data_IF_034454080689
#
_entry.id   IF_034454080689
#
_cell.length_a   1.000
_cell.length_b   1.000
_cell.length_c   1.000
_cell.angle_alpha   90.00
_cell.angle_beta   90.00
_cell.angle_gamma   90.00
#
_symmetry.space_group_name_H-M   'P 1'
#
loop_
_entity.id
_entity.type
_entity.pdbx_description
1 polymer ?
#
# COMPACT_ATOMS: atom_id res chain seq x y z
N UNK A 1 22.92 -42.94 -4.55
CA UNK A 1 22.08 -42.64 -3.57
C UNK A 1 21.47 -41.42 -4.85
N UNK A 2 20.81 -42.07 -5.62
CA UNK A 2 20.24 -41.14 -7.06
C UNK A 2 18.77 -40.23 -6.57
N UNK A 3 18.91 -39.42 -6.43
CA UNK A 3 17.65 -38.34 -6.49
C UNK A 3 17.02 -38.19 -7.66
N UNK A 4 15.99 -38.95 -7.55
CA UNK A 4 14.29 -38.72 -8.51
C UNK A 4 13.54 -37.67 -8.08
N UNK A 5 14.06 -37.04 -9.79
CA UNK A 5 13.81 -35.71 -9.96
C UNK A 5 12.17 -35.93 -10.52
N UNK A 6 11.27 -35.94 -9.66
CA UNK A 6 9.98 -35.95 -9.75
C UNK A 6 9.56 -34.50 -10.53
N UNK A 7 9.34 -34.97 -11.85
CA UNK A 7 8.87 -33.78 -12.91
C UNK A 7 7.32 -33.65 -12.73
N UNK A 8 6.90 -32.82 -11.71
CA UNK A 8 5.46 -32.05 -12.31
C UNK A 8 5.07 -31.77 -13.21
N UNK A 9 3.92 -32.23 -13.94
CA UNK A 9 3.32 -32.37 -14.71
C UNK A 9 2.76 -30.54 -15.34
N UNK A 10 3.70 -29.94 -16.12
CA UNK A 10 3.38 -28.51 -16.75
C UNK A 10 1.78 -29.02 -17.28
N UNK A 11 0.44 -27.99 -15.93
CA UNK A 11 -0.45 -28.26 -16.72
C UNK A 11 -0.86 -27.37 -18.53
N UNK A 12 -0.56 -28.38 -19.29
CA UNK A 12 -1.08 -27.39 -21.00
C UNK A 12 -1.98 -26.99 -21.26
N UNK A 13 -1.28 -25.38 -21.26
CA UNK A 13 -2.47 -24.58 -21.35
C UNK A 13 -3.28 -24.69 -22.18
N UNK A 14 -4.94 -24.88 -21.90
CA UNK A 14 -6.20 -25.25 -22.51
C UNK A 14 -6.18 -24.09 -23.65
N UNK A 15 -6.21 -24.62 -25.08
CA UNK A 15 -6.36 -23.85 -26.05
C UNK A 15 -7.44 -22.96 -25.72
N UNK A 16 -7.63 -21.85 -25.95
CA UNK A 16 -8.62 -20.71 -25.90
C UNK A 16 -9.00 -20.75 -27.44
N UNK A 17 -10.05 -21.53 -27.79
CA UNK A 17 -10.80 -20.91 -29.10
C UNK A 17 -10.09 -19.43 -29.77
N UNK A 18 -9.68 -19.59 -30.59
CA UNK A 18 -9.32 -18.20 -31.63
C UNK A 18 -10.88 -17.73 -31.34
N UNK A 19 -11.35 -16.01 -31.26
CA UNK A 19 -12.27 -15.50 -31.37
C UNK A 19 -12.05 -14.59 -32.22
N UNK A 20 -12.71 -15.27 -33.77
CA UNK A 20 -12.87 -14.33 -34.37
C UNK A 20 -12.74 -12.52 -34.06
N UNK A 21 -12.10 -11.69 -34.10
CA UNK A 21 -12.31 -10.53 -33.68
C UNK A 21 -12.04 -10.25 -35.33
N UNK A 22 -13.53 -9.92 -35.73
CA UNK A 22 -13.99 -9.09 -37.17
C UNK A 22 -13.44 -7.53 -36.92
N UNK A 23 -12.87 -6.83 -37.99
CA UNK A 23 -12.42 -5.85 -37.90
C UNK A 23 -13.75 -5.32 -38.36
N UNK A 24 -14.36 -4.35 -37.21
CA UNK A 24 -15.65 -3.62 -37.55
C UNK A 24 -14.86 -2.05 -38.22
N UNK A 25 -15.15 -1.47 -39.51
CA UNK A 25 -15.14 -0.02 -39.35
C UNK A 25 -16.38 0.84 -39.07
N UNK A 26 -16.18 1.68 -37.97
CA UNK A 26 -17.68 2.72 -37.45
C UNK A 26 -17.51 3.42 -36.17
N UNK A 27 -16.66 4.68 -36.69
CA UNK A 27 -17.13 5.75 -34.91
C UNK A 27 -18.38 6.02 -35.64
N UNK A 28 -19.15 5.53 -34.67
CA UNK A 28 -20.11 5.57 -34.34
C UNK A 28 -20.43 7.15 -33.46
N UNK A 29 -21.31 8.40 -34.12
CA UNK A 29 -21.53 9.33 -33.26
C UNK A 29 -22.05 9.76 -31.99
N UNK A 30 -21.30 9.97 -30.56
CA UNK A 30 -22.02 9.96 -29.11
C UNK A 30 -23.13 10.48 -29.25
N UNK A 31 -24.14 9.94 -29.37
CA UNK A 31 -25.55 10.08 -29.24
C UNK A 31 -25.65 11.29 -27.77
N UNK A 32 -26.20 12.27 -27.98
CA UNK A 32 -26.44 13.23 -26.57
C UNK A 32 -27.55 12.25 -25.89
N UNK A 33 -27.13 12.73 -24.65
CA UNK A 33 -28.10 11.55 -23.98
C UNK A 33 -29.89 11.88 -24.02
N UNK A 34 -30.00 10.68 -23.78
CA UNK A 34 -31.27 10.49 -23.54
C UNK A 34 -31.35 10.25 -22.01
N UNK A 35 -32.74 11.21 -21.55
CA UNK A 35 -33.07 11.72 -19.96
C UNK A 35 -33.41 9.68 -20.12
N UNK A 36 -32.65 9.32 -19.08
CA UNK A 36 -33.40 8.27 -18.40
C UNK A 36 -34.92 8.90 -17.64
N UNK A 37 -36.02 8.17 -18.32
CA UNK A 37 -37.64 8.44 -17.49
C UNK A 37 -37.52 8.57 -16.00
N UNK A 38 -36.72 9.04 -15.43
CA UNK A 38 -36.90 9.11 -13.81
C UNK A 38 -38.61 9.50 -13.86
N UNK A 39 -39.59 8.81 -13.52
CA UNK A 39 -40.77 8.66 -13.59
C UNK A 39 -41.54 7.40 -13.67
N UNK A 40 -41.68 6.26 -13.65
CA UNK A 40 -42.61 5.55 -13.33
C UNK A 40 -42.98 5.53 -11.66
N UNK A 41 -43.76 5.96 -11.57
CA UNK A 41 -44.36 5.91 -10.12
C UNK A 41 -44.63 4.12 -9.62
N UNK A 42 -43.50 3.73 -8.96
CA UNK A 42 -43.88 2.31 -8.78
C UNK A 42 -45.15 2.56 -8.04
N UNK A 43 -46.56 1.50 -8.40
CA UNK A 43 -47.07 1.43 -7.79
C UNK A 43 -47.01 0.67 -7.00
N UNK A 44 -47.77 0.58 -5.38
CA UNK A 44 -47.38 0.12 -4.17
C UNK A 44 -47.81 -1.10 -4.09
N UNK A 45 -47.97 -2.21 -5.21
CA UNK A 45 -48.06 -3.23 -5.52
C UNK A 45 -47.65 -4.40 -4.79
N UNK A 46 -47.96 -4.54 -3.29
CA UNK A 46 -48.34 -5.59 -2.47
C UNK A 46 -47.07 -6.74 -3.14
N UNK A 47 -46.41 -6.55 -2.29
CA UNK A 47 -44.91 -7.77 -2.80
C UNK A 47 -45.61 -8.65 -1.60
N UNK A 48 -46.40 -9.65 -2.46
CA UNK A 48 -46.15 -11.00 -2.61
C UNK A 48 -45.08 -11.63 -1.95
N UNK A 49 -44.96 -11.78 -0.35
CA UNK A 49 -43.88 -12.44 -0.25
C UNK A 49 -43.61 -14.12 -1.16
N UNK A 50 -43.59 -14.37 -2.59
CA UNK A 50 -43.34 -15.29 -2.59
C UNK A 50 -41.58 -16.01 -2.04
N UNK A 51 -42.50 -16.88 -0.93
CA UNK A 51 -41.61 -18.13 -0.31
C UNK A 51 -40.62 -18.61 -1.50
N UNK A 52 -39.37 -18.12 -1.00
CA UNK A 52 -38.24 -19.26 -1.80
C UNK A 52 -38.86 -20.54 -1.31
N UNK A 53 -37.62 -21.70 -2.28
CA UNK A 53 -38.42 -22.81 -2.00
C UNK A 53 -37.02 -23.04 -0.85
N UNK A 54 -37.72 -24.00 -0.31
CA UNK A 54 -37.03 -24.83 0.89
C UNK A 54 -36.30 -25.51 0.59
N UNK A 55 -34.67 -25.59 0.09
CA UNK A 55 -33.91 -26.62 0.12
C UNK A 55 -33.87 -27.48 0.69
N UNK A 56 -33.94 -28.80 0.23
CA UNK A 56 -33.93 -29.69 0.97
C UNK A 56 -32.48 -30.38 1.45
N UNK A 57 -32.54 -30.96 3.25
CA UNK A 57 -31.17 -30.65 3.72
C UNK A 57 -30.36 -31.22 3.23
N UNK A 58 -30.07 -32.17 2.86
CA UNK A 58 -28.71 -33.22 2.31
C UNK A 58 -28.40 -32.21 0.83
N UNK A 59 -29.47 -31.52 -0.01
CA UNK A 59 -28.67 -30.55 -1.09
C UNK A 59 -27.80 -29.43 -0.42
N UNK A 60 -28.45 -28.81 0.89
CA UNK A 60 -27.69 -27.61 1.52
C UNK A 60 -26.35 -28.42 1.86
N UNK A 61 -26.53 -29.90 2.11
CA UNK A 61 -25.09 -29.87 2.83
C UNK A 61 -23.99 -30.40 1.64
N UNK A 62 -24.37 -30.58 0.56
CA UNK A 62 -23.57 -30.93 -0.70
C UNK A 62 -22.92 -29.02 -1.14
N UNK A 63 -23.83 -28.17 -1.05
CA UNK A 63 -24.19 -27.04 -1.55
C UNK A 63 -22.99 -26.50 -0.33
N UNK A 64 -22.79 -26.41 1.02
CA UNK A 64 -22.02 -26.33 1.86
C UNK A 64 -20.84 -26.55 1.50
N UNK A 65 -20.66 -27.90 1.09
CA UNK A 65 -18.93 -28.18 1.06
C UNK A 65 -18.73 -27.67 -0.45
N UNK A 66 -19.23 -27.88 -1.47
CA UNK A 66 -18.78 -27.64 -2.28
C UNK A 66 -18.32 -25.82 -1.89
N UNK A 67 -19.22 -24.92 -1.87
CA UNK A 67 -18.81 -23.62 -1.20
C UNK A 67 -17.09 -23.45 -0.54
N UNK A 68 -17.31 -24.24 0.44
CA UNK A 68 -16.11 -24.34 1.29
C UNK A 68 -14.86 -25.15 0.44
N UNK A 69 -14.71 -25.86 -0.88
CA UNK A 69 -13.96 -26.19 -1.52
C UNK A 69 -13.58 -24.78 -2.56
N UNK A 70 -14.37 -24.24 -3.06
CA UNK A 70 -13.98 -23.18 -4.24
C UNK A 70 -13.49 -22.57 -3.13
N UNK A 71 -14.15 -22.04 -1.97
CA UNK A 71 -13.19 -21.16 -0.47
C UNK A 71 -11.53 -21.21 -0.53
N UNK A 72 -11.14 -22.96 -0.88
CA UNK A 72 -10.15 -22.90 -0.25
C UNK A 72 -9.29 -22.73 -1.86
N UNK A 73 -9.77 -23.43 -2.64
CA UNK A 73 -9.27 -22.94 -4.06
C UNK A 73 -8.89 -21.51 -4.11
N UNK A 74 -9.95 -20.37 -4.08
CA UNK A 74 -9.58 -19.43 -4.12
C UNK A 74 -8.56 -19.16 -3.15
N UNK A 75 -8.47 -19.19 -1.78
CA UNK A 75 -7.22 -18.46 -0.69
C UNK A 75 -6.29 -18.79 -1.19
N UNK A 76 -5.94 -20.69 -1.81
CA UNK A 76 -4.86 -21.03 -2.58
C UNK A 76 -3.84 -20.05 -3.57
N UNK A 77 -4.84 -20.04 -4.29
CA UNK A 77 -4.46 -19.41 -5.94
C UNK A 77 -4.20 -17.96 -5.17
N UNK A 78 -4.49 -17.36 -3.96
CA UNK A 78 -4.99 -15.66 -3.75
C UNK A 78 -3.01 -15.61 -2.40
N UNK A 79 -2.71 -17.42 -2.47
CA UNK A 79 -1.32 -16.79 -1.82
C UNK A 79 -0.34 -17.25 -2.84
N UNK A 80 -0.40 -18.26 -3.93
CA UNK A 80 0.44 -18.04 -4.99
C UNK A 80 0.41 -16.22 -5.72
N UNK A 81 -0.21 -16.01 -5.88
CA UNK A 81 -0.44 -14.60 -6.47
C UNK A 81 0.01 -13.72 -5.92
N UNK A 82 0.36 -13.69 -4.39
CA UNK A 82 0.78 -12.75 -3.51
C UNK A 82 2.55 -12.64 -3.40
N UNK A 83 3.01 -13.85 -3.43
CA UNK A 83 4.83 -14.13 -3.98
C UNK A 83 4.68 -13.64 -5.43
N UNK A 84 4.30 -13.66 -6.66
CA UNK A 84 4.49 -12.90 -8.19
C UNK A 84 4.00 -11.22 -7.52
N UNK A 85 3.32 -11.04 -7.01
CA UNK A 85 2.97 -9.65 -6.59
C UNK A 85 4.29 -8.66 -5.81
N UNK A 86 5.06 -9.51 -4.43
CA UNK A 86 6.18 -8.95 -3.60
C UNK A 86 7.17 -8.87 -5.51
N UNK A 87 7.21 -9.96 -5.61
CA UNK A 87 8.64 -9.77 -6.76
C UNK A 87 8.53 -9.18 -7.62
N UNK A 88 7.25 -8.85 -8.34
CA UNK A 88 6.95 -7.66 -9.38
C UNK A 88 7.16 -6.37 -8.46
N UNK A 89 7.32 -6.36 -7.40
CA UNK A 89 7.04 -5.06 -6.37
C UNK A 89 8.58 -4.67 -6.63
N UNK A 90 9.40 -5.99 -6.03
CA UNK A 90 11.22 -5.77 -6.05
C UNK A 90 11.55 -5.44 -7.68
N UNK A 91 10.98 -6.01 -8.93
CA UNK A 91 11.80 -5.50 -10.05
C UNK A 91 11.18 -4.44 -10.37
N UNK A 92 9.88 -3.69 -10.04
CA UNK A 92 10.06 -2.24 -9.97
C UNK A 92 10.49 -1.26 -9.27
N UNK A 93 10.49 -1.17 -8.21
CA UNK A 93 11.60 -0.21 -7.38
C UNK A 93 12.77 -0.38 -7.85
N UNK A 94 13.67 -1.50 -8.35
CA UNK A 94 15.14 -1.25 -8.70
C UNK A 94 14.58 -0.43 -10.25
N UNK A 95 13.85 -0.24 -11.14
CA UNK A 95 13.52 0.08 -12.23
C UNK A 95 13.22 1.78 -12.26
N UNK A 96 12.26 1.86 -10.77
CA UNK A 96 11.89 3.34 -10.41
C UNK A 96 12.67 4.49 -10.36
N UNK A 97 13.89 3.77 -10.11
CA UNK A 97 14.70 4.93 -10.28
C UNK A 97 15.28 5.63 -11.43
N UNK A 98 15.33 5.05 -12.55
CA UNK A 98 15.81 4.80 -13.94
C UNK A 98 14.56 5.97 -14.64
N UNK A 99 13.35 6.49 -14.04
CA UNK A 99 12.27 7.08 -14.59
C UNK A 99 12.28 8.40 -13.82
N UNK A 100 12.39 9.81 -14.40
CA UNK A 100 12.21 10.87 -14.11
C UNK A 100 10.77 11.38 -13.69
N UNK A 101 10.51 12.52 -13.11
CA UNK A 101 9.17 12.89 -12.75
C UNK A 101 8.28 12.83 -14.09
N UNK A 102 7.28 11.86 -14.04
CA UNK A 102 5.89 11.82 -15.46
C UNK A 102 6.29 10.44 -16.47
N UNK A 103 7.46 10.13 -16.45
CA UNK A 103 7.56 8.98 -17.58
C UNK A 103 7.50 7.79 -16.80
N UNK A 104 7.41 7.45 -15.64
CA UNK A 104 7.20 6.02 -15.10
C UNK A 104 5.65 5.53 -15.97
N UNK A 105 4.54 6.39 -15.96
CA UNK A 105 3.09 5.88 -16.33
C UNK A 105 2.91 5.80 -17.91
N UNK A 106 3.81 6.26 -18.77
CA UNK A 106 4.09 5.78 -20.43
C UNK A 106 4.50 3.92 -19.94
N UNK A 107 5.67 4.13 -19.37
CA UNK A 107 6.74 2.73 -19.20
C UNK A 107 5.76 1.64 -18.93
N UNK A 108 4.89 2.12 -17.74
CA UNK A 108 3.65 0.89 -17.38
C UNK A 108 3.09 0.33 -18.55
N UNK A 109 2.53 1.64 -19.23
CA UNK A 109 1.30 1.12 -20.08
C UNK A 109 1.64 0.13 -20.94
N UNK A 110 3.12 0.73 -21.69
CA UNK A 110 3.84 -0.30 -22.17
C UNK A 110 4.15 -1.60 -22.15
N UNK A 111 3.77 -1.79 -21.29
CA UNK A 111 3.67 -3.25 -20.13
C UNK A 111 2.40 -4.02 -19.76
N UNK A 112 1.72 -3.48 -20.76
CA UNK A 112 -0.01 -3.72 -19.97
C UNK A 112 0.23 -3.65 -18.48
N UNK A 113 0.91 -3.46 -17.49
CA UNK A 113 0.65 -3.43 -16.21
C UNK A 113 0.01 -1.84 -15.49
N UNK A 114 -0.88 -2.33 -15.04
CA UNK A 114 -2.13 -1.59 -14.44
C UNK A 114 -1.24 -0.74 -13.03
N UNK A 115 -1.75 0.62 -12.80
CA UNK A 115 -1.20 1.60 -12.44
C UNK A 115 -1.35 0.95 -10.93
N UNK A 116 -2.54 0.57 -10.42
CA UNK A 116 -3.05 0.05 -9.09
C UNK A 116 -2.37 -0.83 -8.59
N UNK A 117 -2.38 -1.81 -9.40
CA UNK A 117 -1.34 -3.36 -9.55
C UNK A 117 0.43 -2.58 -8.95
N UNK A 118 0.41 -2.29 -10.35
CA UNK A 118 2.30 -1.91 -9.59
C UNK A 118 2.60 -1.04 -8.24
N UNK A 119 1.48 -0.11 -7.91
CA UNK A 119 1.41 0.59 -6.63
C UNK A 119 1.16 -0.39 -5.76
N UNK A 120 0.52 -1.46 -5.70
CA UNK A 120 0.07 -2.11 -4.68
C UNK A 120 1.53 -3.41 -4.10
N UNK A 121 1.81 -3.67 -5.34
CA UNK A 121 3.20 -5.08 -5.75
C UNK A 121 4.47 -3.58 -5.52
N UNK A 122 4.93 -2.66 -5.49
CA UNK A 122 5.68 -1.98 -4.68
C UNK A 122 5.54 -1.70 -3.07
N UNK A 123 4.03 -1.54 -3.07
CA UNK A 123 3.76 -1.37 -1.40
C UNK A 123 4.82 -2.30 -0.57
N UNK A 124 4.10 -3.50 -0.91
CA UNK A 124 4.15 -4.88 -0.61
C UNK A 124 5.86 -4.68 -0.32
N UNK A 125 6.44 -5.11 -1.45
CA UNK A 125 8.07 -4.91 -1.53
C UNK A 125 9.08 -4.27 -0.45
N UNK A 126 8.12 -2.71 -0.49
CA UNK A 126 8.71 -1.53 0.55
C UNK A 126 8.81 -2.30 2.01
N UNK A 127 7.59 -3.12 2.25
CA UNK A 127 7.30 -3.29 4.03
C UNK A 127 7.85 -4.58 4.28
N UNK A 128 7.90 -5.44 3.27
CA UNK A 128 8.48 -6.98 3.69
C UNK A 128 9.81 -7.74 3.09
N UNK A 129 10.93 -7.98 3.71
CA UNK A 129 11.86 -8.44 3.72
C UNK A 129 11.52 -9.56 2.60
N UNK A 130 11.17 -10.91 2.92
CA UNK A 130 11.02 -11.85 2.26
C UNK A 130 9.67 -11.88 1.67
N UNK A 131 9.29 -13.20 1.33
CA UNK A 131 7.70 -14.35 0.75
C UNK A 131 7.46 -14.67 2.26
N UNK A 132 8.08 -14.94 2.90
CA UNK A 132 8.53 -15.92 3.92
C UNK A 132 7.34 -15.26 5.17
N UNK A 133 7.79 -14.03 5.11
CA UNK A 133 7.15 -12.76 6.15
C UNK A 133 5.55 -12.88 5.65
N UNK A 134 5.28 -12.99 4.87
CA UNK A 134 3.94 -13.16 3.70
C UNK A 134 3.31 -14.35 3.77
N UNK A 135 4.57 -15.35 4.52
CA UNK A 135 3.46 -16.61 4.54
C UNK A 135 2.54 -17.13 5.37
N UNK A 136 1.24 -17.23 4.56
CA UNK A 136 -0.19 -17.36 5.48
C UNK A 136 -1.06 -16.53 5.48
N UNK A 137 -0.63 -15.36 4.83
CA UNK A 137 -1.52 -13.78 4.95
C UNK A 137 -2.22 -13.72 3.23
N UNK A 138 -3.12 -13.64 3.29
CA UNK A 138 -4.09 -13.40 2.15
C UNK A 138 -3.56 -11.86 1.51
N UNK A 139 -3.75 -11.98 0.33
CA UNK A 139 -3.34 -10.25 0.08
C UNK A 139 -3.93 -9.29 0.33
N UNK A 140 -5.21 -9.17 0.86
CA UNK A 140 -5.60 -8.56 1.65
C UNK A 140 -4.95 -7.59 2.25
N UNK A 141 -4.85 -8.78 3.63
CA UNK A 141 -4.50 -8.67 4.74
C UNK A 141 -2.72 -7.87 4.85
N UNK A 142 -1.99 -8.94 3.84
CA UNK A 142 -0.61 -8.16 3.49
C UNK A 142 -0.34 -6.84 2.98
N UNK A 143 -1.58 -6.75 2.34
CA UNK A 143 -1.67 -4.82 1.77
C UNK A 143 -1.96 -4.44 2.94
N UNK A 144 -3.00 -4.79 3.83
CA UNK A 144 -3.65 -3.69 4.97
C UNK A 144 -2.42 -3.51 6.24
N UNK A 145 -1.46 -4.78 6.49
CA UNK A 145 -0.62 -4.41 7.01
C UNK A 145 1.03 -3.84 6.53
N UNK A 146 1.01 -3.76 5.12
CA UNK A 146 1.75 -2.80 4.58
C UNK A 146 1.74 -1.51 4.77
N UNK A 147 0.41 -1.30 4.50
CA UNK A 147 -0.21 -0.13 4.85
C UNK A 147 0.10 0.76 6.57
N UNK A 148 -0.47 0.13 7.06
CA UNK A 148 -0.49 -0.12 8.80
C UNK A 148 1.19 -0.02 9.21
N UNK A 149 2.13 -0.58 9.00
CA UNK A 149 3.79 -0.33 9.01
C UNK A 149 4.20 0.97 7.80
N UNK A 150 3.78 1.14 7.17
CA UNK A 150 4.23 1.95 6.24
C UNK A 150 4.14 3.28 7.23
N UNK A 151 2.65 3.60 7.66
CA UNK A 151 2.15 4.39 8.34
C UNK A 151 2.90 4.42 9.48
N UNK A 152 3.25 3.67 9.86
CA UNK A 152 3.99 3.70 11.60
C UNK A 152 5.45 4.01 11.31
N UNK A 153 5.82 3.80 9.95
CA UNK A 153 6.84 4.37 9.57
C UNK A 153 7.43 5.68 9.21
N UNK A 154 5.81 6.32 8.78
CA UNK A 154 6.05 7.48 8.69
C UNK A 154 5.38 8.54 9.59
N UNK A 155 5.02 8.11 10.36
CA UNK A 155 4.17 8.76 11.94
C UNK A 155 4.51 8.40 12.87
N UNK A 156 5.57 8.17 13.38
CA UNK A 156 5.92 7.89 14.87
C UNK A 156 5.82 9.25 15.20
N UNK A 157 5.68 9.36 16.65
CA UNK A 157 5.43 11.17 16.97
C UNK A 157 6.53 11.72 16.71
N UNK A 158 7.79 11.33 15.99
CA UNK A 158 8.86 12.54 16.05
C UNK A 158 9.45 12.94 14.57
N UNK A 159 8.63 12.97 13.84
CA UNK A 159 8.98 14.06 12.64
C UNK A 159 8.03 14.93 12.43
N UNK A 160 6.72 15.14 12.99
CA UNK A 160 5.95 16.37 13.33
C UNK A 160 6.23 17.51 14.06
N UNK A 161 7.03 17.02 15.38
CA UNK A 161 7.14 18.25 16.25
C UNK A 161 8.73 18.59 15.57
N UNK A 162 9.67 17.83 15.04
CA UNK A 162 10.48 18.08 14.51
C UNK A 162 10.54 18.99 13.50
N UNK A 163 9.22 18.86 12.55
CA UNK A 163 9.56 20.13 11.49
C UNK A 163 8.81 20.95 11.85
N UNK A 164 7.78 21.12 12.94
CA UNK A 164 7.43 22.20 13.42
C UNK A 164 8.33 22.94 14.35
N UNK A 165 9.49 22.47 14.89
CA UNK A 165 10.48 22.91 15.76
C UNK A 165 11.39 23.59 15.04
N UNK A 166 11.98 22.87 13.51
CA UNK A 166 12.68 23.73 12.67
C UNK A 166 11.72 24.67 11.91
N UNK A 167 10.75 24.59 11.48
CA UNK A 167 10.25 25.81 10.83
C UNK A 167 10.24 27.14 12.17
N UNK A 168 9.70 27.04 13.07
CA UNK A 168 10.05 28.02 14.30
C UNK A 168 11.09 28.58 14.82
N UNK A 169 11.73 27.17 14.78
CA UNK A 169 13.64 27.97 14.48
C UNK A 169 14.25 28.73 13.42
N UNK A 170 13.80 28.26 12.03
CA UNK A 170 13.48 29.18 10.99
C UNK A 170 13.16 30.45 11.01
N UNK A 171 12.36 30.69 11.62
CA UNK A 171 11.09 32.08 11.60
C UNK A 171 11.80 33.01 12.78
N UNK A 172 12.01 32.17 13.63
CA UNK A 172 12.79 33.69 14.85
C UNK A 172 14.17 33.66 14.26
N UNK A 173 15.29 32.78 13.42
CA UNK A 173 16.23 33.09 13.01
C UNK A 173 16.06 34.31 11.67
N UNK A 174 15.07 33.78 10.80
CA UNK A 174 14.48 35.13 10.47
C UNK A 174 13.85 36.49 11.08
N UNK A 175 13.68 37.04 11.86
CA UNK A 175 13.42 37.79 12.37
C UNK A 175 14.43 38.54 13.42
N UNK A 176 15.26 37.88 13.84
CA UNK A 176 16.73 38.15 14.51
C UNK A 176 17.04 38.79 13.12
N UNK A 177 17.70 38.20 11.92
CA UNK A 177 18.56 38.80 11.03
C UNK A 177 18.01 40.04 10.44
N UNK A 178 16.75 40.26 10.42
CA UNK A 178 15.73 41.30 9.92
C UNK A 178 16.28 42.53 11.20
N UNK A 179 16.23 42.28 12.86
CA UNK A 179 16.44 42.92 13.44
C UNK A 179 17.84 43.74 13.65
N UNK A 180 19.03 42.54 13.13
CA UNK A 180 20.30 43.04 13.08
C UNK A 180 20.52 43.82 11.75
N UNK A 181 19.38 43.58 10.81
CA UNK A 181 20.11 44.24 9.98
C UNK A 181 19.58 45.92 9.69
N UNK A 182 18.22 46.07 10.80
CA UNK A 182 17.82 47.73 11.07
C UNK A 182 19.10 48.55 11.84
N UNK A 183 19.68 47.28 12.88
CA UNK A 183 20.05 48.11 13.83
C UNK A 183 21.58 48.14 14.04
N UNK A 184 22.55 48.86 14.94
CA UNK A 184 23.93 48.88 14.68
C UNK A 184 24.64 47.56 15.69
N UNK A 185 25.89 46.90 14.58
CA UNK A 185 25.72 45.59 14.98
C UNK A 185 26.61 45.15 16.31
N UNK A 186 27.18 46.36 16.60
CA UNK A 186 27.89 46.50 17.97
C UNK A 186 26.80 46.39 19.47
N UNK A 187 25.84 46.40 19.26
CA UNK A 187 24.81 46.49 20.36
C UNK A 187 24.01 44.66 20.55
N UNK A 188 24.09 44.07 19.71
CA UNK A 188 23.54 42.80 19.53
C UNK A 188 24.02 41.76 19.85
N UNK A 189 25.74 41.74 19.69
CA UNK A 189 26.98 40.82 19.73
C UNK A 189 26.73 39.29 21.09
N UNK A 190 26.37 39.71 22.45
CA UNK A 190 25.79 38.91 23.42
C UNK A 190 24.71 37.78 22.94
N UNK A 191 23.83 38.68 22.19
CA UNK A 191 22.53 38.44 22.20
C UNK A 191 22.34 37.17 20.98
N UNK A 192 23.13 37.73 20.07
CA UNK A 192 23.60 36.58 18.86
C UNK A 192 24.17 35.17 19.44
N UNK A 193 25.26 35.56 20.43
CA UNK A 193 26.07 34.56 20.90
C UNK A 193 24.94 33.32 21.88
N UNK A 194 23.85 34.27 22.49
CA UNK A 194 23.01 33.19 23.16
C UNK A 194 22.53 32.26 22.34
N UNK A 195 21.63 33.02 21.41
CA UNK A 195 20.60 32.67 20.19
C UNK A 195 21.39 30.71 19.32
N UNK A 196 22.66 31.41 19.09
CA UNK A 196 24.24 30.46 18.38
C UNK A 196 23.77 28.99 19.37
N UNK A 197 24.26 29.72 20.72
CA UNK A 197 23.96 28.46 22.06
C UNK A 197 22.67 27.49 22.20
N UNK A 198 21.75 28.35 22.32
CA UNK A 198 20.60 27.82 22.42
C UNK A 198 19.97 26.89 21.06
N UNK A 199 20.89 27.45 19.84
CA UNK A 199 20.44 26.56 18.57
C UNK A 199 21.47 25.47 18.71
N UNK A 200 22.47 25.84 18.94
CA UNK A 200 23.26 23.97 19.39
C UNK A 200 22.96 23.34 20.40
N UNK A 201 22.15 23.69 21.74
CA UNK A 201 21.67 22.78 22.70
C UNK A 201 20.45 22.06 21.99
N UNK A 202 19.81 23.15 21.12
CA UNK A 202 18.03 22.25 20.59
C UNK A 202 18.92 21.24 19.53
N UNK A 203 20.02 22.06 18.77
CA UNK A 203 20.59 20.24 17.66
C UNK A 203 20.75 19.14 18.57
N UNK A 204 21.50 19.68 19.46
CA UNK A 204 22.55 18.15 20.31
C UNK A 204 21.32 17.50 21.14
N UNK A 205 19.89 18.05 21.85
CA UNK A 205 18.92 17.47 21.92
C UNK A 205 18.01 16.64 21.20
N UNK A 206 18.29 17.08 19.71
CA UNK A 206 17.03 16.26 18.92
C UNK A 206 18.05 15.39 18.28
N UNK A 207 19.36 15.56 18.38
CA UNK A 207 20.24 14.16 18.05
C UNK A 207 20.15 13.53 19.05
N UNK A 208 20.16 13.06 20.21
CA UNK A 208 19.74 12.09 21.38
C UNK A 208 17.92 11.83 21.59
N UNK A 209 17.73 12.28 20.70
CA UNK A 209 16.33 11.53 21.01
C UNK A 209 16.32 10.36 19.79
N UNK A 210 17.18 10.11 19.12
CA UNK A 210 17.37 8.63 18.11
C UNK A 210 17.58 7.80 19.52
N UNK A 211 16.56 7.02 19.24
CA UNK A 211 16.06 6.35 20.35
C UNK A 211 17.23 5.21 19.81
N UNK A 212 18.35 4.46 20.95
CA UNK A 212 18.95 3.71 20.21
C UNK A 212 18.71 2.45 20.43
N UNK A 213 18.78 1.91 18.61
CA UNK A 213 18.14 0.85 18.33
C UNK A 213 17.76 -0.54 18.92
N UNK A 214 18.88 -0.23 20.18
CA UNK A 214 19.23 -1.60 20.99
C UNK A 214 17.68 -1.54 21.95
N UNK A 215 17.03 -0.22 22.80
CA UNK A 215 16.04 -0.14 23.25
C UNK A 215 14.54 -0.68 22.61
N UNK A 216 14.59 -0.86 21.35
CA UNK A 216 13.39 -1.11 20.45
C UNK A 216 13.82 -2.63 20.66
N UNK A 217 15.05 -3.50 20.10
CA UNK A 217 15.25 -4.70 20.13
C UNK A 217 15.03 -5.37 21.42
N UNK A 218 15.16 -4.71 22.57
CA UNK A 218 15.19 -4.84 23.75
C UNK A 218 13.40 -5.34 24.20
N UNK A 219 12.78 -3.70 24.16
CA UNK A 219 11.32 -4.35 24.10
C UNK A 219 10.17 -5.02 23.27
N UNK A 220 10.84 -5.42 22.25
CA UNK A 220 10.15 -6.74 21.47
C UNK A 220 10.74 -7.64 21.18
N UNK A 221 11.86 -8.46 22.35
CA UNK A 221 12.63 -9.91 23.00
C UNK A 221 11.57 -9.93 24.21
N UNK A 222 10.84 -8.57 25.17
CA UNK A 222 10.44 -8.41 26.12
C UNK A 222 8.89 -9.15 25.94
N UNK A 223 8.64 -8.78 24.73
CA UNK A 223 7.03 -8.93 24.23
C UNK A 223 6.98 -10.64 24.13
N UNK A 224 8.34 -11.37 23.68
CA UNK A 224 7.90 -12.92 23.28
C UNK A 224 8.34 -13.57 23.92
N UNK A 225 8.32 -13.36 25.34
CA UNK A 225 8.39 -14.62 26.80
C UNK A 225 7.51 -15.15 26.48
N UNK A 226 7.12 -16.75 26.36
CA UNK A 226 5.96 -17.20 26.16
C UNK A 226 5.56 -17.08 27.94
N UNK A 227 4.35 -17.08 28.54
CA UNK A 227 3.36 -17.18 29.60
C UNK A 227 3.67 -18.94 30.28
N UNK A 228 4.65 -19.07 31.04
CA UNK A 228 4.43 -20.31 31.35
C UNK A 228 3.79 -20.67 32.37
#
# INVERSE_FOLDING_TARGET
MTAALLAHPFAQPVPVPAADVAAGPGAAPRARGLPLPFGATEDAGSHKKTRRPKVPEPELAELSAQAQLHNQRIVESELSVLDDYWLLGRVLERVRGNFPHGTWQPWLDRRHIDRTRAKRARLLAQVFASTEEMAGLTLHEALKLARLRKKAKRGGPEPQVAKKLKSTVKRLLGIVADLIADDSPQQYSPLAAQLAEATAAICRACRGLETPPQLVERSLAQSREPAS
#
